data_IF_126589647641
#
_entry.id   IF_126589647641
#
_cell.length_a   1.000
_cell.length_b   1.000
_cell.length_c   1.000
_cell.angle_alpha   90.00
_cell.angle_beta   90.00
_cell.angle_gamma   90.00
#
_symmetry.space_group_name_H-M   'P 1'
#
loop_
_entity.id
_entity.type
_entity.pdbx_description
1 polymer ?
#
# COMPACT_ATOMS: atom_id res chain seq x y z
N UNK A 1 44.91 -9.75 39.16
CA UNK A 1 43.48 -10.26 38.86
C UNK A 1 43.26 -8.06 38.47
N UNK A 2 43.24 -8.64 37.19
CA UNK A 2 43.07 -7.32 36.22
C UNK A 2 41.80 -7.14 35.70
N UNK A 3 40.51 -6.29 35.53
CA UNK A 3 39.20 -6.32 35.22
C UNK A 3 39.24 -6.38 33.76
N UNK A 4 38.37 -7.05 33.43
CA UNK A 4 37.85 -7.52 31.95
C UNK A 4 37.02 -6.05 31.89
N UNK A 5 37.66 -6.06 30.46
CA UNK A 5 36.72 -4.50 30.15
C UNK A 5 35.16 -5.20 29.51
N UNK A 6 34.01 -4.30 30.39
CA UNK A 6 32.53 -4.82 29.87
C UNK A 6 32.23 -4.35 28.21
N UNK A 7 32.95 -4.04 27.73
CA UNK A 7 32.83 -3.53 26.28
C UNK A 7 32.37 -4.81 25.50
N UNK A 8 31.90 -5.93 24.91
CA UNK A 8 31.48 -6.85 24.98
C UNK A 8 29.58 -6.76 24.82
N UNK A 9 28.95 -6.39 25.30
CA UNK A 9 27.84 -6.49 25.87
C UNK A 9 27.23 -5.43 24.90
N UNK A 10 27.69 -5.11 23.71
CA UNK A 10 26.96 -3.97 22.63
C UNK A 10 26.97 -4.36 21.89
N UNK A 11 27.42 -5.54 21.52
CA UNK A 11 27.37 -6.30 19.91
C UNK A 11 25.98 -7.66 20.23
N UNK A 12 24.99 -7.27 20.62
CA UNK A 12 23.94 -8.16 20.78
C UNK A 12 22.93 -7.28 20.17
N UNK A 13 23.12 -6.95 18.59
CA UNK A 13 21.38 -6.94 18.15
C UNK A 13 21.28 -5.62 17.79
N UNK A 14 21.64 -5.23 17.44
CA UNK A 14 21.47 -3.64 16.00
C UNK A 14 20.68 -4.87 15.17
N UNK A 15 19.77 -5.73 15.33
CA UNK A 15 19.59 -5.96 13.92
C UNK A 15 18.29 -4.82 13.94
N UNK A 16 18.20 -4.23 12.80
CA UNK A 16 16.79 -3.47 12.59
C UNK A 16 15.78 -4.60 13.10
N UNK A 17 14.71 -4.42 13.95
CA UNK A 17 13.81 -5.45 14.07
C UNK A 17 12.62 -4.73 12.78
N UNK A 18 12.91 -5.59 11.95
CA UNK A 18 12.36 -5.56 10.59
C UNK A 18 12.59 -6.80 9.96
N UNK A 19 12.04 -8.15 10.48
CA UNK A 19 12.53 -9.49 10.38
C UNK A 19 11.19 -10.20 11.13
N UNK A 20 9.73 -9.40 10.77
CA UNK A 20 8.73 -9.48 11.26
C UNK A 20 7.56 -9.10 9.68
N UNK A 21 7.74 -9.46 8.51
CA UNK A 21 6.54 -9.25 7.86
C UNK A 21 7.28 -9.72 6.52
N UNK A 22 6.29 -10.91 6.01
CA UNK A 22 6.02 -11.33 4.29
C UNK A 22 5.52 -9.87 3.49
N UNK A 23 7.04 -9.29 3.20
CA UNK A 23 6.83 -8.40 2.27
C UNK A 23 6.31 -8.58 1.22
N UNK A 24 5.13 -7.76 0.47
CA UNK A 24 3.91 -8.49 -0.62
C UNK A 24 4.91 -8.13 -1.77
N UNK A 25 4.67 -9.15 -2.54
CA UNK A 25 4.91 -8.99 -4.17
C UNK A 25 4.89 -8.57 -5.38
N UNK A 26 4.17 -6.91 -4.53
CA UNK A 26 4.23 -5.77 -5.28
C UNK A 26 4.83 -4.50 -5.62
N UNK A 27 6.14 -4.86 -5.88
CA UNK A 27 7.04 -2.98 -6.21
C UNK A 27 5.98 -2.57 -7.52
N UNK A 28 5.59 -1.28 -7.67
CA UNK A 28 6.55 -0.57 -6.77
C UNK A 28 5.02 0.35 -5.87
N UNK A 29 4.43 -0.50 -4.59
CA UNK A 29 3.61 -0.45 -3.59
C UNK A 29 3.92 -1.30 -2.83
N UNK A 30 3.93 -0.25 -1.41
CA UNK A 30 4.21 -0.74 -0.03
C UNK A 30 3.27 -1.45 0.85
N UNK A 31 3.34 -2.47 1.69
CA UNK A 31 2.31 -2.89 1.82
C UNK A 31 2.70 -2.66 3.66
N UNK A 32 1.77 -2.75 4.72
CA UNK A 32 1.44 -2.98 5.92
C UNK A 32 0.09 -3.27 6.25
N UNK A 33 0.81 -4.90 6.71
CA UNK A 33 -0.09 -6.10 6.63
C UNK A 33 -0.63 -5.52 8.56
N UNK A 34 -0.13 -5.22 9.38
CA UNK A 34 -0.45 -4.58 10.66
C UNK A 34 -1.94 -3.35 10.57
N UNK A 35 -1.85 -2.83 9.67
CA UNK A 35 -2.40 -2.09 9.34
C UNK A 35 -3.80 -1.78 8.47
N UNK A 36 -4.71 -2.95 8.71
CA UNK A 36 -5.49 -2.97 7.91
C UNK A 36 -5.65 -4.05 6.66
N UNK A 37 -4.10 -4.95 6.17
CA UNK A 37 -3.44 -4.94 4.99
C UNK A 37 -3.60 -3.91 3.93
N UNK A 38 -3.22 -2.64 4.82
CA UNK A 38 -2.97 -1.85 3.84
C UNK A 38 -1.94 -1.12 2.72
N UNK A 39 -2.43 -1.54 1.41
CA UNK A 39 -1.39 -1.07 0.50
C UNK A 39 -1.17 0.48 -0.40
N UNK A 40 -0.09 1.03 -0.32
CA UNK A 40 0.25 2.01 -0.74
C UNK A 40 1.35 2.05 -1.73
N UNK A 41 0.78 2.57 -3.01
CA UNK A 41 1.60 2.46 -4.58
C UNK A 41 2.00 3.95 -4.60
N UNK A 42 2.77 4.09 -4.84
CA UNK A 42 3.74 5.23 -5.40
C UNK A 42 3.75 5.42 -7.02
N UNK A 43 4.02 6.74 -7.76
CA UNK A 43 4.91 6.63 -8.88
C UNK A 43 4.35 5.50 -9.69
N UNK A 44 3.14 5.72 -9.28
CA UNK A 44 2.32 4.15 -10.94
C UNK A 44 1.94 4.96 -12.03
N UNK A 45 2.26 4.34 -13.50
CA UNK A 45 1.17 4.83 -14.70
C UNK A 45 0.13 3.68 -14.94
N UNK A 46 -0.04 2.57 -14.23
CA UNK A 46 -0.62 1.36 -13.85
C UNK A 46 -0.99 0.75 -12.70
N UNK A 47 -1.96 0.07 -12.63
CA UNK A 47 -2.42 -0.40 -11.00
C UNK A 47 -1.92 -1.89 -11.33
N UNK A 48 -0.52 -2.01 -10.57
CA UNK A 48 -0.18 -3.59 -10.79
C UNK A 48 -1.31 -4.40 -9.96
N UNK A 49 -0.61 -5.92 -9.75
CA UNK A 49 -1.35 -6.75 -9.28
C UNK A 49 -1.05 -6.68 -7.89
N UNK A 50 -2.02 -6.33 -7.20
CA UNK A 50 -2.17 -6.34 -5.64
C UNK A 50 -2.71 -7.19 -4.54
N UNK A 51 -2.45 -7.81 -3.88
CA UNK A 51 -2.57 -8.83 -2.59
C UNK A 51 -4.16 -8.87 -2.61
N UNK A 52 -4.38 -9.95 -2.62
CA UNK A 52 -6.16 -10.51 -2.96
C UNK A 52 -6.85 -10.41 -1.11
N UNK A 53 -5.36 -10.17 0.12
CA UNK A 53 -5.59 -9.78 1.49
C UNK A 53 -5.95 -8.68 1.56
N UNK A 54 -5.76 -7.67 0.53
CA UNK A 54 -5.72 -5.71 0.79
C UNK A 54 -7.33 -5.31 0.73
N UNK A 55 -7.03 -4.85 2.12
CA UNK A 55 -8.42 -3.84 2.52
C UNK A 55 -8.53 -2.60 2.44
N UNK A 56 -7.46 -1.72 2.35
CA UNK A 56 -7.23 -0.16 2.20
C UNK A 56 -6.18 0.04 1.05
N UNK A 57 -6.13 0.42 -0.01
CA UNK A 57 -5.61 0.82 -1.26
C UNK A 57 -5.15 2.28 -1.04
N UNK A 58 -4.23 2.99 -1.34
CA UNK A 58 -3.65 4.12 -1.36
C UNK A 58 -2.79 4.11 -2.66
N UNK A 59 -4.09 5.18 -3.52
CA UNK A 59 -2.95 5.35 -5.00
C UNK A 59 -2.35 7.18 -4.97
N UNK A 60 -1.08 7.31 -4.01
CA UNK A 60 -0.79 8.34 -4.21
C UNK A 60 0.56 9.04 -5.16
N UNK A 61 0.57 9.81 -5.34
CA UNK A 61 1.55 10.59 -6.09
C UNK A 61 1.52 9.84 -7.42
N UNK A 62 0.48 9.09 -8.32
CA UNK A 62 0.36 8.63 -9.61
C UNK A 62 0.41 9.29 -10.60
N UNK A 63 0.98 8.40 -11.86
CA UNK A 63 0.42 8.99 -13.19
C UNK A 63 -0.50 8.38 -14.17
N UNK A 64 -1.56 7.87 -12.94
CA UNK A 64 -2.77 7.20 -13.59
C UNK A 64 -3.70 7.78 -14.43
N UNK A 65 -3.75 7.65 -15.78
CA UNK A 65 -4.85 8.79 -16.89
C UNK A 65 -6.04 8.37 -16.65
N UNK A 66 -6.22 6.78 -16.23
CA UNK A 66 -7.91 5.61 -16.43
C UNK A 66 -7.42 4.93 -15.20
N UNK A 67 -8.42 4.67 -14.81
CA UNK A 67 -8.73 3.59 -13.67
C UNK A 67 -9.52 2.79 -14.92
N UNK A 68 -9.17 1.48 -15.60
CA UNK A 68 -9.84 0.66 -16.04
C UNK A 68 -10.91 -0.18 -15.63
N UNK A 69 -11.79 -0.92 -16.38
CA UNK A 69 -12.58 -1.22 -16.24
C UNK A 69 -12.59 -2.57 -15.27
N UNK A 70 -13.10 -3.02 -14.43
CA UNK A 70 -12.88 -3.88 -13.21
C UNK A 70 -11.60 -4.12 -12.37
N UNK A 71 -10.97 -2.68 -12.50
CA UNK A 71 -9.47 -2.67 -11.70
C UNK A 71 -9.31 -3.73 -10.56
N UNK A 72 -10.52 -3.66 -9.58
CA UNK A 72 -10.29 -3.80 -8.68
C UNK A 72 -11.12 -5.24 -8.39
N UNK A 73 -11.49 -6.11 -8.99
CA UNK A 73 -12.26 -6.99 -9.05
C UNK A 73 -11.38 -7.95 -8.61
N UNK A 74 -10.36 -8.04 -8.92
CA UNK A 74 -9.56 -9.34 -7.65
C UNK A 74 -9.32 -9.12 -6.05
N UNK A 75 -10.04 -8.26 -5.54
CA UNK A 75 -9.80 -7.42 -4.26
C UNK A 75 -10.92 -7.87 -3.28
N UNK A 76 -11.25 -8.93 -2.88
CA UNK A 76 -12.35 -9.59 -2.45
C UNK A 76 -12.52 -9.07 -1.33
N UNK A 77 -11.80 -8.12 -0.65
CA UNK A 77 -11.96 -7.78 0.55
C UNK A 77 -11.73 -6.48 0.86
N UNK A 78 -11.28 -5.32 -0.76
CA UNK A 78 -11.31 -3.93 -0.63
C UNK A 78 -12.10 -3.51 0.17
N UNK A 79 -12.25 -2.29 1.15
CA UNK A 79 -13.10 -1.54 1.85
C UNK A 79 -12.99 -0.06 1.65
N UNK A 80 -12.21 0.00 1.69
CA UNK A 80 -11.29 1.72 1.42
C UNK A 80 -10.31 1.87 0.33
N UNK A 81 -10.40 2.90 -0.80
CA UNK A 81 -9.72 3.40 -1.77
C UNK A 81 -9.56 4.56 -1.60
N UNK A 82 -8.91 5.10 -1.30
CA UNK A 82 -7.91 6.64 -1.28
C UNK A 82 -7.10 6.98 -2.41
N UNK A 83 -7.88 8.22 -3.33
CA UNK A 83 -7.24 8.02 -4.70
C UNK A 83 -6.57 9.59 -4.19
N UNK A 84 -5.00 9.90 -4.25
CA UNK A 84 -4.78 11.35 -4.34
C UNK A 84 -4.75 11.39 -5.37
N UNK A 85 -5.68 12.66 -6.11
CA UNK A 85 -5.82 13.00 -7.48
C UNK A 85 -4.43 14.04 -7.56
N UNK A 86 -3.30 13.29 -8.31
CA UNK A 86 -2.33 13.92 -9.21
C UNK A 86 -2.96 14.23 -10.08
N UNK A 87 -2.78 15.90 -11.12
CA UNK A 87 -3.50 16.40 -12.18
C UNK A 87 -3.87 15.74 -13.56
N UNK A 88 -3.28 14.52 -13.47
CA UNK A 88 -3.03 13.33 -14.37
C UNK A 88 -4.10 12.42 -14.68
N UNK A 89 -5.12 11.76 -13.84
CA UNK A 89 -5.86 11.25 -13.61
C UNK A 89 -7.77 11.76 -14.28
N UNK A 90 -7.31 11.26 -15.71
CA UNK A 90 -8.72 12.35 -16.40
C UNK A 90 -9.94 11.22 -16.76
N UNK A 91 -9.88 10.14 -16.48
CA UNK A 91 -11.06 9.06 -16.60
C UNK A 91 -11.11 7.97 -15.69
N UNK A 92 -12.58 7.46 -15.61
CA UNK A 92 -13.07 6.21 -15.18
C UNK A 92 -13.96 5.76 -15.89
N UNK A 93 -13.12 4.13 -16.00
CA UNK A 93 -14.23 3.03 -17.04
C UNK A 93 -15.10 3.14 -16.82
N UNK A 94 -16.47 2.38 -17.62
CA UNK A 94 -17.40 1.94 -17.03
C UNK A 94 -16.80 0.67 -16.36
N UNK A 95 -17.76 0.45 -15.24
CA UNK A 95 -17.24 -1.06 -14.35
C UNK A 95 -15.93 -0.78 -13.09
N UNK A 96 -15.34 0.34 -13.25
CA UNK A 96 -13.99 0.70 -12.60
C UNK A 96 -14.07 -0.06 -11.15
N UNK A 97 -15.23 0.62 -10.47
CA UNK A 97 -15.48 0.09 -8.98
C UNK A 97 -17.15 -1.08 -9.09
N UNK A 98 -16.56 -1.52 -9.87
CA UNK A 98 -17.68 -3.00 -10.40
C UNK A 98 -17.89 -4.06 -8.96
N UNK A 99 -19.02 -4.29 -8.72
CA UNK A 99 -19.12 -5.38 -7.54
C UNK A 99 -18.08 -5.93 -6.66
N UNK A 100 -17.48 -4.64 -5.81
CA UNK A 100 -16.70 -4.46 -4.69
C UNK A 100 -17.66 -4.42 -2.93
N UNK A 101 -18.54 -5.88 -3.11
CA UNK A 101 -19.32 -5.27 -1.88
C UNK A 101 -18.92 -5.62 -0.77
N UNK A 102 -17.70 -5.30 -0.12
CA UNK A 102 -17.27 -4.94 1.50
C UNK A 102 -16.80 -3.40 0.90
N UNK A 103 -17.09 -2.37 -0.36
CA UNK A 103 -16.64 -1.51 -0.21
C UNK A 103 -17.27 -0.75 0.74
N UNK A 104 -16.77 0.53 1.36
CA UNK A 104 -17.47 1.67 2.37
C UNK A 104 -16.82 2.73 2.19
N UNK A 105 -15.67 3.38 1.55
CA UNK A 105 -15.25 4.60 1.19
C UNK A 105 -14.39 4.27 0.24
N UNK A 106 -15.14 5.54 -1.19
CA UNK A 106 -14.18 6.12 -1.83
C UNK A 106 -13.86 7.42 -1.80
N UNK A 107 -12.92 7.81 -1.58
CA UNK A 107 -12.51 9.46 -1.13
C UNK A 107 -11.10 9.91 -2.04
N UNK A 108 -11.26 11.00 -2.81
CA UNK A 108 -10.16 11.50 -2.72
C UNK A 108 -9.50 12.43 -1.96
N UNK A 109 -8.24 12.13 -1.72
CA UNK A 109 -7.43 12.75 -0.94
C UNK A 109 -6.94 14.22 -1.37
N UNK A 110 -7.48 15.34 -0.77
CA UNK A 110 -6.24 16.91 -0.80
C UNK A 110 -4.90 16.31 -0.30
N UNK A 111 -3.98 16.53 -0.61
CA UNK A 111 -2.68 16.45 -0.37
C UNK A 111 -2.45 17.92 0.27
N UNK A 112 -3.46 18.22 1.53
CA UNK A 112 -3.73 19.64 2.06
C UNK A 112 -2.72 18.67 4.02
N UNK A 113 -1.78 18.31 3.92
CA UNK A 113 -1.23 18.41 5.32
C UNK A 113 0.71 18.74 5.49
#
# INVERSE_FOLDING_TARGET
>A
MRPMPLLQLALLVALPRGLGGKGCLSPPCECHQEDDFRVTCKDIDHIPSLPPSTQTLKLTETHLKTIPSCAFSNLPNISRIYLSIDATLQRLESHSFYNLSKMTHITEMDVLQ
#
